data_IF_302772844774
#
_entry.id   IF_302772844774
#
_cell.length_a   1.000
_cell.length_b   1.000
_cell.length_c   1.000
_cell.angle_alpha   90.00
_cell.angle_beta   90.00
_cell.angle_gamma   90.00
#
_symmetry.space_group_name_H-M   'P 1'
#
loop_
_entity.id
_entity.type
_entity.pdbx_description
1 polymer ?
#
# COMPACT_ATOMS: atom_id res chain seq x y z
N UNK A 1 -8.75 8.40 4.63
CA UNK A 1 -9.17 9.18 5.39
C UNK A 1 -10.71 9.37 4.77
N UNK A 2 -11.50 9.07 5.72
CA UNK A 2 -13.25 9.78 5.52
C UNK A 2 -14.20 9.83 6.73
N UNK A 3 -14.77 10.63 6.47
CA UNK A 3 -15.47 11.00 8.14
C UNK A 3 -16.02 9.83 7.76
N UNK A 4 -15.90 9.74 9.43
CA UNK A 4 -16.84 8.36 10.40
C UNK A 4 -16.02 7.35 9.42
N UNK A 5 -15.47 7.09 8.63
CA UNK A 5 -14.67 5.80 8.15
C UNK A 5 -13.92 4.95 9.33
N UNK A 6 -14.05 3.69 9.38
CA UNK A 6 -13.48 2.82 10.36
C UNK A 6 -11.80 2.75 10.36
N UNK A 7 -11.01 3.14 9.12
CA UNK A 7 -10.26 3.57 9.32
C UNK A 7 -9.05 4.76 9.25
N UNK A 8 -9.95 5.68 9.92
CA UNK A 8 -9.73 7.22 10.16
C UNK A 8 -9.34 7.36 11.57
N UNK A 9 -8.49 6.91 12.30
CA UNK A 9 -8.01 6.96 13.70
C UNK A 9 -7.77 8.68 14.16
N UNK A 10 -7.73 9.53 13.19
CA UNK A 10 -6.64 10.82 13.19
C UNK A 10 -8.41 11.88 13.82
N UNK A 11 -9.63 11.29 13.32
CA UNK A 11 -10.96 12.28 13.40
C UNK A 11 -11.03 13.09 12.45
N UNK A 12 -10.44 13.03 11.77
CA UNK A 12 -10.24 14.22 10.22
C UNK A 12 -11.34 13.99 9.35
N UNK A 13 -12.18 15.70 9.24
CA UNK A 13 -13.25 14.95 8.51
C UNK A 13 -13.17 16.55 7.61
N UNK A 14 -13.45 16.39 6.70
CA UNK A 14 -14.03 17.62 5.84
C UNK A 14 -15.01 17.07 4.30
N UNK A 15 -15.61 17.99 4.53
CA UNK A 15 -16.96 17.61 3.14
C UNK A 15 -16.15 18.08 1.90
N UNK A 16 -15.28 18.60 1.74
CA UNK A 16 -14.78 18.83 0.19
C UNK A 16 -13.47 17.65 0.07
N UNK A 17 -13.20 17.33 0.75
CA UNK A 17 -12.15 16.12 0.93
C UNK A 17 -13.03 14.85 0.38
N UNK A 18 -13.46 14.67 1.46
CA UNK A 18 -15.14 13.32 1.38
C UNK A 18 -15.29 13.35 -0.05
N UNK A 19 -15.69 14.42 0.13
CA UNK A 19 -16.84 14.32 -1.73
C UNK A 19 -15.78 14.00 -3.01
N UNK A 20 -14.65 15.03 -2.97
CA UNK A 20 -13.20 14.29 -4.05
C UNK A 20 -13.24 13.05 -4.11
N UNK A 21 -13.23 12.24 -2.61
CA UNK A 21 -12.84 11.05 -2.63
C UNK A 21 -13.76 9.49 -2.67
N UNK A 22 -14.62 10.23 -2.60
CA UNK A 22 -15.98 9.27 -2.61
C UNK A 22 -17.08 9.64 -3.88
N UNK A 23 -16.96 10.80 -4.59
CA UNK A 23 -18.16 11.04 -5.67
C UNK A 23 -17.08 11.15 -6.84
N UNK A 24 -16.59 12.36 -6.80
CA UNK A 24 -15.31 13.07 -8.01
C UNK A 24 -14.64 12.29 -8.48
N UNK A 25 -13.56 11.58 -7.53
CA UNK A 25 -12.00 11.16 -8.36
C UNK A 25 -12.95 9.64 -8.73
N UNK A 26 -14.25 8.73 -8.45
CA UNK A 26 -14.31 7.66 -8.69
C UNK A 26 -15.06 7.95 -9.89
N UNK A 27 -15.96 8.80 -10.03
CA UNK A 27 -16.75 9.31 -11.38
C UNK A 27 -15.84 9.92 -12.76
N UNK A 28 -14.40 10.53 -12.11
CA UNK A 28 -13.78 10.99 -13.55
C UNK A 28 -13.49 10.24 -14.96
N UNK A 29 -13.74 10.44 -15.76
CA UNK A 29 -13.57 9.61 -17.31
C UNK A 29 -12.16 9.53 -17.70
N UNK A 30 -11.51 10.35 -17.02
CA UNK A 30 -9.83 10.17 -17.66
C UNK A 30 -9.00 9.93 -16.02
N UNK A 31 -7.18 9.30 -16.88
CA UNK A 31 -7.18 9.26 -15.50
C UNK A 31 -6.42 10.15 -14.81
N UNK A 32 -6.18 11.55 -16.20
CA UNK A 32 -5.44 12.66 -15.80
C UNK A 32 -6.20 13.94 -14.97
N UNK A 33 -7.79 13.70 -15.41
CA UNK A 33 -8.80 14.08 -14.53
C UNK A 33 -8.90 13.14 -12.99
N UNK A 34 -8.87 12.55 -12.91
CA UNK A 34 -8.87 11.33 -11.58
C UNK A 34 -7.30 11.66 -11.18
N UNK A 35 -6.24 11.78 -11.59
CA UNK A 35 -5.30 12.17 -10.50
C UNK A 35 -5.10 13.54 -10.04
N UNK A 36 -5.48 14.27 -11.48
CA UNK A 36 -5.89 15.94 -10.59
C UNK A 36 -6.66 16.27 -9.50
N UNK A 37 -7.24 15.05 -9.66
CA UNK A 37 -8.49 15.15 -8.26
C UNK A 37 -7.69 14.94 -7.31
N UNK A 38 -7.13 13.50 -7.18
CA UNK A 38 -6.00 13.40 -5.99
C UNK A 38 -5.11 13.90 -5.55
N UNK A 39 -4.55 14.85 -6.48
CA UNK A 39 -3.36 15.69 -6.27
C UNK A 39 -4.12 16.49 -5.23
N UNK A 40 -5.47 17.25 -5.70
CA UNK A 40 -6.44 18.30 -4.75
C UNK A 40 -6.14 17.81 -3.69
N UNK A 41 -6.62 16.35 -3.28
CA UNK A 41 -7.12 15.89 -1.76
C UNK A 41 -5.83 15.73 -1.35
N UNK A 42 -4.76 15.18 -1.49
CA UNK A 42 -3.46 15.34 -1.07
C UNK A 42 -2.75 16.50 -0.53
N UNK A 43 -3.05 17.04 -1.35
CA UNK A 43 -2.76 18.59 -1.06
C UNK A 43 -3.60 19.30 0.60
N UNK A 44 -4.84 19.41 0.04
CA UNK A 44 -5.94 19.66 1.44
C UNK A 44 -5.06 18.88 2.53
N UNK A 45 -4.96 17.32 2.56
CA UNK A 45 -4.32 17.22 3.66
C UNK A 45 -3.26 17.30 4.57
N UNK A 46 -2.22 17.40 3.29
CA UNK A 46 -1.26 17.89 4.01
C UNK A 46 -0.99 19.52 4.04
N UNK A 47 -1.60 20.13 3.85
CA UNK A 47 -1.97 21.42 4.57
C UNK A 47 -2.50 21.61 6.03
N UNK A 48 -3.58 20.54 5.97
CA UNK A 48 -4.13 20.65 7.29
C UNK A 48 -3.62 19.58 8.30
N UNK A 49 -2.64 18.93 8.31
CA UNK A 49 -1.52 18.38 8.44
C UNK A 49 -2.07 16.86 9.71
N UNK A 50 -3.36 16.06 9.15
CA UNK A 50 -4.13 15.44 10.40
C UNK A 50 -2.91 14.23 10.55
N UNK A 51 -2.57 13.44 9.47
CA UNK A 51 -0.85 12.97 9.48
C UNK A 51 0.14 13.89 9.44
N UNK A 52 1.38 13.03 9.93
CA UNK A 52 2.83 13.43 9.13
C UNK A 52 3.36 12.11 8.45
N UNK A 53 3.50 12.03 7.48
CA UNK A 53 4.30 10.75 6.76
C UNK A 53 5.61 11.01 7.24
N UNK A 54 6.04 10.10 7.58
CA UNK A 54 7.60 9.54 8.00
C UNK A 54 8.69 8.76 6.74
N UNK A 55 8.14 7.51 6.44
CA UNK A 55 8.46 6.69 5.42
C UNK A 55 7.82 5.98 4.30
N UNK A 56 8.11 5.78 3.01
CA UNK A 56 6.98 4.57 2.54
C UNK A 56 8.23 3.45 2.71
N UNK A 57 7.29 2.40 2.89
CA UNK A 57 7.27 0.79 3.04
C UNK A 57 8.22 0.27 2.25
N UNK A 58 9.08 -0.77 2.70
CA UNK A 58 9.91 -1.69 1.58
C UNK A 58 9.51 -2.89 2.09
N UNK A 59 10.01 -3.79 1.53
CA UNK A 59 9.58 -5.49 1.84
C UNK A 59 10.87 -6.37 1.44
N UNK A 60 11.37 -6.50 2.68
CA UNK A 60 12.80 -7.66 2.81
C UNK A 60 12.25 -8.84 3.62
N UNK A 61 12.44 -9.74 3.11
CA UNK A 61 12.80 -11.49 3.13
C UNK A 61 13.87 -12.31 3.22
N UNK A 62 13.92 -12.56 4.47
CA UNK A 62 14.73 -14.06 4.60
C UNK A 62 14.01 -15.07 3.89
N UNK A 63 14.03 -15.69 3.04
CA UNK A 63 14.00 -17.00 2.52
C UNK A 63 14.69 -18.40 2.42
N UNK A 64 14.71 -19.28 3.00
CA UNK A 64 15.15 -20.47 3.55
C UNK A 64 15.44 -20.93 1.85
N UNK A 65 16.56 -21.59 1.35
CA UNK A 65 16.58 -22.17 0.22
C UNK A 65 15.93 -23.41 -0.42
N UNK A 66 15.43 -23.97 1.38
CA UNK A 66 14.54 -24.77 0.47
C UNK A 66 12.86 -24.43 -0.09
N UNK A 67 12.28 -23.51 -0.21
CA UNK A 67 11.61 -22.66 -0.20
C UNK A 67 11.66 -21.95 -1.70
N UNK A 68 10.44 -22.94 -2.48
CA UNK A 68 10.34 -22.74 -4.18
C UNK A 68 8.68 -21.93 -4.08
N UNK A 69 8.80 -20.81 -5.56
CA UNK A 69 7.35 -20.23 -5.19
C UNK A 69 6.98 -19.02 -4.29
N UNK A 70 7.73 -18.84 -3.89
CA UNK A 70 7.00 -17.96 -3.23
C UNK A 70 8.11 -16.49 -3.64
N UNK A 71 7.18 -16.22 -4.58
CA UNK A 71 7.48 -14.53 -5.49
C UNK A 71 6.77 -13.19 -4.33
N UNK A 72 7.84 -12.00 -4.44
CA UNK A 72 7.17 -11.32 -3.74
C UNK A 72 5.62 -10.35 -4.97
N UNK A 73 5.01 -9.64 -4.12
CA UNK A 73 4.42 -8.92 -5.11
C UNK A 73 3.81 -7.46 -4.43
N UNK A 74 3.91 -6.76 -4.95
CA UNK A 74 3.16 -5.14 -4.64
C UNK A 74 2.40 -5.02 -3.84
N UNK A 75 1.55 -6.01 -3.00
CA UNK A 75 0.90 -5.95 -1.88
C UNK A 75 1.36 -6.43 -0.58
N UNK A 76 2.93 -7.09 -1.13
CA UNK A 76 3.19 -7.59 0.28
C UNK A 76 2.96 -8.94 0.81
N UNK A 77 1.55 -9.51 -0.10
CA UNK A 77 0.98 -10.28 0.54
C UNK A 77 1.18 -12.18 0.27
N UNK A 78 1.54 -12.72 1.34
CA UNK A 78 1.85 -14.63 0.98
C UNK A 78 1.04 -14.89 0.62
N UNK A 79 1.07 -15.77 -1.12
CA UNK A 79 0.47 -16.38 -1.56
C UNK A 79 1.08 -18.01 -1.75
N UNK A 80 0.21 -18.51 -0.42
CA UNK A 80 1.08 -20.09 0.16
C UNK A 80 0.53 -21.43 -1.02
N UNK A 81 -0.25 -20.54 -2.51
CA UNK A 81 -0.93 -22.00 -3.09
C UNK A 81 0.57 -22.18 -3.93
N UNK A 82 1.14 -21.44 -4.31
CA UNK A 82 2.33 -22.39 -5.07
C UNK A 82 3.46 -22.45 -4.53
N UNK A 83 3.73 -22.41 -3.58
CA UNK A 83 4.65 -22.05 -2.04
C UNK A 83 5.02 -23.90 -2.21
N UNK A 84 6.52 -24.58 -2.64
CA UNK A 84 6.80 -25.78 -1.98
C UNK A 84 8.18 -25.77 -1.03
N UNK A 85 8.03 -26.49 -0.54
CA UNK A 85 10.02 -26.88 0.04
C UNK A 85 10.18 -28.29 -0.08
N UNK A 86 11.18 -28.08 -0.69
CA UNK A 86 12.35 -28.94 -1.17
C UNK A 86 13.16 -29.61 0.08
N UNK A 87 13.05 -30.68 0.54
CA UNK A 87 13.87 -31.22 1.70
C UNK A 87 15.27 -31.13 0.79
N UNK A 88 16.38 -30.99 1.63
CA UNK A 88 17.79 -31.59 1.35
C UNK A 88 18.40 -30.21 0.67
N UNK A 89 17.29 -28.98 0.38
CA UNK A 89 17.37 -27.97 -0.11
C UNK A 89 18.54 -26.87 1.11
N UNK A 90 19.59 -26.39 1.47
CA UNK A 90 20.41 -25.78 2.10
C UNK A 90 21.35 -25.00 1.41
N UNK A 91 21.62 -23.88 2.57
CA UNK A 91 22.77 -22.89 1.59
C UNK A 91 23.96 -23.49 1.59
N UNK A 92 25.08 -23.54 0.65
CA UNK A 92 25.65 -23.91 0.57
C UNK A 92 26.90 -23.52 1.08
N UNK A 93 27.79 -23.33 2.29
CA UNK A 93 28.76 -23.08 2.73
C UNK A 93 30.01 -22.17 2.26
N UNK A 94 29.64 -21.56 1.43
CA UNK A 94 30.61 -20.78 0.61
C UNK A 94 30.46 -18.99 0.74
N UNK A 95 30.21 -18.94 2.38
CA UNK A 95 31.02 -17.40 2.66
C UNK A 95 31.91 -16.78 2.15
N UNK A 96 32.02 -15.85 1.25
CA UNK A 96 33.12 -15.14 0.90
C UNK A 96 32.95 -13.69 2.05
#
# INVERSE_FOLDING_TARGET
FITDGGNNNTGYASEEFDDIILNLAPKAETRDERYGLFYKAETMMMNEMPIIPIYTYTSKHLVHPSVEGMYPNLMDSLNLKYVKLHPGRSLNGEAN
#
